data_IF_486235267348
#
_entry.id   IF_486235267348
#
_cell.length_a   1.000
_cell.length_b   1.000
_cell.length_c   1.000
_cell.angle_alpha   90.00
_cell.angle_beta   90.00
_cell.angle_gamma   90.00
#
_symmetry.space_group_name_H-M   'P 1'
#
loop_
_entity.id
_entity.type
_entity.pdbx_description
1 polymer ?
#
# COMPACT_ATOMS: atom_id res chain seq x y z
N UNK A 1 19.84 -18.03 -5.96
CA UNK A 1 18.87 -17.79 -5.00
C UNK A 1 17.93 -17.25 -6.21
N UNK A 2 18.11 -15.66 -7.04
CA UNK A 2 17.78 -14.94 -7.99
C UNK A 2 16.69 -16.05 -8.78
N UNK A 3 16.72 -17.40 -9.38
CA UNK A 3 16.42 -18.10 -10.17
C UNK A 3 15.18 -18.98 -9.51
N UNK A 4 15.17 -18.84 -8.31
CA UNK A 4 14.37 -20.38 -7.10
C UNK A 4 12.84 -19.38 -7.21
N UNK A 5 13.09 -17.92 -6.83
CA UNK A 5 11.91 -17.48 -6.55
C UNK A 5 11.27 -16.90 -7.59
N UNK A 6 11.67 -17.10 -9.09
CA UNK A 6 10.79 -16.98 -10.02
C UNK A 6 10.13 -17.96 -10.42
N UNK A 7 10.76 -19.34 -9.92
CA UNK A 7 9.71 -20.75 -10.20
C UNK A 7 8.35 -20.72 -9.30
N UNK A 8 8.90 -20.36 -7.98
CA UNK A 8 7.75 -20.57 -7.00
C UNK A 8 6.93 -19.66 -6.64
N UNK A 9 6.88 -18.56 -7.28
CA UNK A 9 5.73 -17.70 -7.80
C UNK A 9 4.41 -18.07 -8.28
N UNK A 10 5.06 -19.35 -9.81
CA UNK A 10 4.27 -19.43 -10.77
C UNK A 10 3.02 -20.64 -9.72
N UNK A 11 3.50 -21.45 -8.62
CA UNK A 11 2.47 -22.42 -8.27
C UNK A 11 1.65 -21.66 -6.93
N UNK A 12 1.60 -20.69 -6.54
CA UNK A 12 1.11 -20.01 -5.14
C UNK A 12 -0.39 -19.19 -6.04
N UNK A 13 -0.14 -18.47 -7.25
CA UNK A 13 -0.79 -18.40 -8.31
C UNK A 13 -2.18 -18.55 -9.05
N UNK A 14 -1.63 -19.90 -8.91
CA UNK A 14 -2.67 -21.26 -9.58
C UNK A 14 -3.90 -21.54 -8.60
N UNK A 15 -3.90 -20.56 -7.39
CA UNK A 15 -5.35 -20.94 -6.98
C UNK A 15 -6.45 -19.99 -8.21
N UNK A 16 -7.57 -20.98 -8.45
CA UNK A 16 -8.22 -20.02 -9.39
C UNK A 16 -9.28 -19.35 -8.69
N UNK A 17 -8.46 -17.90 -9.37
CA UNK A 17 -9.46 -16.63 -9.34
C UNK A 17 -10.93 -16.97 -9.03
N UNK A 18 -11.77 -16.76 -7.70
CA UNK A 18 -12.55 -17.49 -7.53
C UNK A 18 -13.83 -17.16 -8.57
N UNK A 19 -14.42 -17.97 -9.14
CA UNK A 19 -15.54 -17.28 -10.51
C UNK A 19 -16.39 -15.74 -9.91
N UNK A 20 -16.16 -14.90 -11.11
CA UNK A 20 -17.35 -13.62 -10.67
C UNK A 20 -16.43 -12.87 -9.68
N UNK A 21 -16.19 -11.58 -10.26
CA UNK A 21 -16.26 -10.32 -9.54
C UNK A 21 -17.70 -10.23 -9.99
N UNK A 22 -18.66 -10.18 -9.44
CA UNK A 22 -19.95 -10.26 -8.83
C UNK A 22 -20.03 -9.03 -8.82
N UNK A 23 -20.86 -7.77 -9.36
CA UNK A 23 -20.86 -6.60 -8.97
C UNK A 23 -22.44 -6.45 -8.50
N UNK A 24 -22.63 -7.12 -8.10
CA UNK A 24 -24.08 -7.22 -7.20
C UNK A 24 -24.88 -7.13 -5.78
N UNK A 25 -23.34 -6.78 -5.01
CA UNK A 25 -23.87 -6.42 -3.98
C UNK A 25 -23.66 -4.62 -4.08
N UNK A 26 -23.92 -4.43 -3.11
CA UNK A 26 -24.27 -2.52 -3.01
C UNK A 26 -22.22 -2.22 -2.79
N UNK A 27 -21.88 -1.08 -3.77
CA UNK A 27 -20.19 -0.32 -3.68
C UNK A 27 -20.22 -0.34 -1.76
N UNK A 28 -21.59 0.00 -1.53
CA UNK A 28 -20.81 0.89 -0.08
C UNK A 28 -21.37 0.17 1.20
N UNK A 29 -21.38 -1.36 0.84
CA UNK A 29 -21.67 -2.57 1.91
C UNK A 29 -19.82 -3.14 1.65
N UNK A 30 -18.91 -3.51 2.36
CA UNK A 30 -17.88 -3.75 2.33
C UNK A 30 -17.91 -5.70 2.42
N UNK A 31 -17.80 -6.31 1.11
CA UNK A 31 -17.88 -7.36 0.80
C UNK A 31 -16.74 -8.04 0.86
N UNK A 32 -16.76 -9.53 1.67
CA UNK A 32 -14.75 -10.21 1.99
C UNK A 32 -15.25 -11.19 0.44
N UNK A 33 -16.07 -11.22 0.18
CA UNK A 33 -15.54 -12.59 -1.29
C UNK A 33 -15.07 -11.49 -2.03
N UNK A 34 -15.60 -9.69 -2.64
CA UNK A 34 -14.90 -9.18 -3.56
C UNK A 34 -13.83 -8.63 -2.73
N UNK A 35 -13.43 -8.24 -1.97
CA UNK A 35 -12.25 -8.16 -1.01
C UNK A 35 -10.76 -8.56 -1.47
N UNK A 36 -11.42 -10.06 -0.84
CA UNK A 36 -10.57 -11.29 -1.73
C UNK A 36 -9.85 -11.61 -2.87
N UNK A 37 -10.65 -11.18 -3.87
CA UNK A 37 -10.58 -11.37 -5.36
C UNK A 37 -9.94 -9.79 -5.85
N UNK A 38 -10.23 -8.80 -5.45
CA UNK A 38 -9.80 -7.71 -5.37
C UNK A 38 -8.02 -7.59 -4.86
N UNK A 39 -8.50 -8.22 -3.87
CA UNK A 39 -6.89 -8.30 -3.30
C UNK A 39 -5.76 -9.02 -4.57
N UNK A 40 -6.59 -10.01 -4.65
CA UNK A 40 -5.49 -11.49 -6.24
C UNK A 40 -5.91 -11.09 -6.91
N UNK A 41 -6.42 -9.44 -7.37
CA UNK A 41 -6.39 -8.93 -8.45
C UNK A 41 -5.01 -7.97 -8.68
N UNK A 42 -4.95 -7.14 -7.57
CA UNK A 42 -4.02 -6.08 -7.16
C UNK A 42 -2.74 -6.55 -7.06
N UNK A 43 -2.57 -8.10 -6.83
CA UNK A 43 -1.21 -8.73 -6.44
C UNK A 43 -0.46 -9.52 -7.64
N UNK A 44 -1.43 -9.79 -8.82
CA UNK A 44 -1.76 -10.48 -9.79
C UNK A 44 -1.00 -8.85 -10.87
N UNK A 45 -0.73 -7.82 -10.87
CA UNK A 45 0.06 -6.73 -11.35
C UNK A 45 1.29 -6.67 -11.46
N UNK A 46 2.17 -7.90 -10.29
CA UNK A 46 3.43 -7.75 -10.85
C UNK A 46 3.71 -9.37 -11.57
N UNK A 47 2.16 -9.97 -12.40
CA UNK A 47 2.58 -10.90 -13.14
C UNK A 47 1.70 -10.56 -14.10
N UNK A 48 1.88 -9.60 -15.25
CA UNK A 48 0.87 -9.39 -15.94
C UNK A 48 0.12 -9.97 -16.95
N UNK A 49 0.82 -11.09 -17.33
CA UNK A 49 0.22 -12.20 -18.49
C UNK A 49 -0.69 -13.06 -17.69
N UNK A 50 0.18 -13.24 -16.25
CA UNK A 50 -0.68 -14.45 -15.20
C UNK A 50 -2.00 -13.79 -15.07
N UNK A 51 -2.30 -12.34 -14.80
CA UNK A 51 -3.61 -11.52 -14.66
C UNK A 51 -4.08 -11.22 -15.60
N UNK A 52 -3.77 -11.58 -17.00
CA UNK A 52 -4.54 -11.39 -18.42
C UNK A 52 -5.47 -12.85 -18.62
N UNK A 53 -4.60 -13.55 -18.12
CA UNK A 53 -5.19 -15.03 -18.11
C UNK A 53 -5.94 -15.15 -17.60
N UNK A 54 -6.16 -15.03 -16.06
CA UNK A 54 -7.19 -15.05 -15.43
C UNK A 54 -7.98 -14.40 -15.11
N UNK A 55 -8.28 -13.06 -15.57
CA UNK A 55 -9.32 -12.20 -15.62
C UNK A 55 -10.11 -12.54 -17.85
N UNK A 56 -9.35 -12.93 -18.32
CA UNK A 56 -9.94 -13.45 -19.60
C UNK A 56 -10.93 -14.74 -19.23
N UNK A 57 -10.50 -15.73 -18.03
CA UNK A 57 -11.40 -17.07 -17.99
C UNK A 57 -12.61 -16.32 -17.40
N UNK A 58 -12.64 -15.24 -17.00
CA UNK A 58 -13.69 -14.41 -16.15
C UNK A 58 -14.49 -13.83 -17.03
N UNK A 59 -14.33 -13.73 -18.58
CA UNK A 59 -14.91 -12.96 -19.99
C UNK A 59 -14.51 -11.59 -20.07
N UNK A 60 -13.26 -10.88 -18.88
CA UNK A 60 -12.61 -9.85 -18.89
C UNK A 60 -11.33 -9.46 -19.97
N UNK A 61 -11.81 -8.66 -20.89
CA UNK A 61 -10.69 -8.27 -21.97
C UNK A 61 -9.93 -6.87 -21.53
N UNK A 62 -8.78 -7.10 -21.15
CA UNK A 62 -7.63 -5.67 -21.56
C UNK A 62 -7.92 -4.94 -22.57
N UNK A 63 -7.78 -3.65 -21.63
CA UNK A 63 -8.31 -2.21 -22.87
C UNK A 63 -6.08 -2.03 -22.90
N UNK A 64 -5.98 -2.44 -21.88
CA UNK A 64 -4.39 -1.81 -21.43
C UNK A 64 -3.67 -1.87 -20.62
N UNK A 65 -1.83 -1.92 -20.58
CA UNK A 65 -1.24 -2.04 -19.68
C UNK A 65 -0.36 -0.83 -19.54
N UNK A 66 -0.22 0.14 -19.09
CA UNK A 66 0.49 1.54 -18.91
C UNK A 66 1.45 1.08 -18.01
N UNK A 67 2.80 2.02 -18.15
CA UNK A 67 3.86 2.27 -17.56
C UNK A 67 4.58 1.27 -16.68
N UNK A 68 4.60 -0.35 -17.71
CA UNK A 68 4.97 -1.31 -17.58
C UNK A 68 6.37 -1.49 -16.90
N UNK A 69 7.01 -0.53 -17.76
CA UNK A 69 9.03 0.33 -17.73
C UNK A 69 9.15 1.09 -17.16
N UNK A 70 9.82 1.24 -15.70
CA UNK A 70 10.04 2.97 -15.66
C UNK A 70 11.82 3.24 -15.96
N UNK A 71 11.99 3.74 -17.12
CA UNK A 71 13.26 4.39 -17.52
C UNK A 71 13.92 5.27 -16.19
N UNK A 72 15.31 4.80 -16.58
CA UNK A 72 16.17 5.73 -15.53
C UNK A 72 16.21 7.16 -15.61
N UNK A 73 15.87 7.66 -14.48
CA UNK A 73 16.01 9.13 -15.06
C UNK A 73 14.54 9.82 -15.23
N UNK A 74 13.62 9.16 -15.17
CA UNK A 74 12.03 9.12 -15.04
C UNK A 74 12.04 9.90 -13.98
N UNK A 75 11.90 11.18 -13.95
CA UNK A 75 11.26 11.81 -12.50
C UNK A 75 9.82 11.83 -12.50
N UNK A 76 8.47 11.51 -13.13
CA UNK A 76 7.71 11.58 -12.94
C UNK A 76 7.06 10.41 -12.06
N UNK A 77 6.14 10.90 -11.07
CA UNK A 77 5.21 9.97 -10.16
C UNK A 77 4.35 9.34 -10.85
N UNK A 78 4.51 8.66 -11.50
CA UNK A 78 3.79 7.44 -11.87
C UNK A 78 3.73 5.86 -11.76
N UNK A 79 2.72 5.16 -11.98
CA UNK A 79 2.35 3.96 -11.45
C UNK A 79 1.81 2.78 -12.37
N UNK A 80 2.26 1.48 -12.82
CA UNK A 80 2.12 0.68 -13.76
C UNK A 80 0.73 0.25 -13.47
N UNK A 81 -0.40 -0.01 -14.29
CA UNK A 81 -1.61 -0.24 -13.66
C UNK A 81 -2.06 -0.99 -15.15
N UNK A 82 -2.61 -1.84 -14.99
CA UNK A 82 -3.75 -2.36 -16.17
C UNK A 82 -5.50 -1.99 -16.39
N UNK A 83 -6.06 -1.85 -17.14
CA UNK A 83 -7.45 -1.66 -17.33
C UNK A 83 -8.51 -2.60 -17.94
N UNK A 84 -9.24 -3.41 -17.64
CA UNK A 84 -10.31 -4.07 -17.75
C UNK A 84 -11.65 -3.93 -18.26
N UNK A 85 -12.18 -4.79 -19.77
CA UNK A 85 -13.18 -4.38 -19.23
C UNK A 85 -14.40 -5.97 -19.42
N UNK A 86 -15.66 -5.89 -19.28
CA UNK A 86 -16.68 -6.98 -19.55
C UNK A 86 -17.78 -6.43 -20.05
N UNK A 87 -18.71 -6.88 -20.68
CA UNK A 87 -19.84 -6.29 -21.46
C UNK A 87 -20.97 -6.78 -20.45
N UNK A 88 -21.52 -6.40 -19.65
CA UNK A 88 -22.89 -7.18 -18.88
C UNK A 88 -24.42 -7.21 -19.95
N UNK A 89 -25.19 -7.69 -19.72
CA UNK A 89 -26.61 -8.18 -20.58
C UNK A 89 -27.39 -7.00 -21.17
N UNK A 90 -27.30 -6.04 -20.23
CA UNK A 90 -27.86 -4.46 -19.97
C UNK A 90 -26.83 -3.09 -21.13
N UNK A 91 -25.86 -3.47 -21.79
CA UNK A 91 -25.16 -2.70 -22.14
C UNK A 91 -24.06 -1.97 -21.02
N UNK A 92 -24.40 -2.50 -19.57
CA UNK A 92 -23.43 -1.97 -18.45
C UNK A 92 -22.34 -2.30 -19.04
N UNK A 93 -20.92 -1.46 -18.42
CA UNK A 93 -19.80 -2.22 -18.65
C UNK A 93 -18.77 -2.05 -17.37
N UNK A 94 -18.45 -3.84 -17.10
CA UNK A 94 -17.97 -3.74 -15.46
C UNK A 94 -16.24 -3.65 -15.96
N UNK A 95 -15.65 -3.14 -15.00
CA UNK A 95 -14.23 -2.31 -15.19
C UNK A 95 -13.39 -2.38 -14.33
N UNK A 96 -12.47 -2.97 -14.72
CA UNK A 96 -11.12 -3.16 -13.10
C UNK A 96 -10.00 -2.00 -13.73
N UNK A 97 -10.23 -1.21 -12.47
CA UNK A 97 -8.39 -0.52 -12.88
C UNK A 97 -7.91 -1.14 -11.75
N UNK A 98 -6.40 -1.73 -12.40
CA UNK A 98 -5.28 -2.73 -11.12
C UNK A 98 -4.32 -2.27 -11.30
N UNK A 99 -4.29 -1.47 -10.01
CA UNK A 99 -2.79 -0.98 -9.73
C UNK A 99 -1.57 -1.12 -9.13
N UNK A 100 -0.39 -1.57 -9.60
CA UNK A 100 0.79 -2.19 -8.80
C UNK A 100 1.66 -0.98 -7.60
N UNK A 101 1.41 -2.22 -7.04
CA UNK A 101 2.25 -1.80 -5.65
C UNK A 101 3.42 -0.37 -6.32
N UNK A 102 4.61 -1.46 -6.16
CA UNK A 102 5.90 -1.05 -6.24
C UNK A 102 6.83 -1.85 -7.31
N UNK A 103 6.99 -1.35 -8.59
CA UNK A 103 8.25 -2.02 -9.42
C UNK A 103 9.51 -1.64 -9.24
N UNK A 104 10.36 -2.34 -10.37
CA UNK A 104 11.83 -1.97 -10.30
C UNK A 104 11.91 -0.26 -10.59
N UNK A 105 12.59 0.40 -9.81
CA UNK A 105 12.88 2.12 -9.68
C UNK A 105 11.52 2.54 -9.63
N UNK A 106 10.49 2.33 -8.88
CA UNK A 106 9.17 2.74 -8.33
C UNK A 106 9.19 2.86 -6.70
N UNK A 107 10.20 2.28 -6.03
CA UNK A 107 10.48 2.35 -5.23
C UNK A 107 11.10 3.78 -3.95
N UNK A 108 11.66 4.72 -5.18
CA UNK A 108 12.57 5.87 -4.34
C UNK A 108 11.26 6.94 -4.32
N UNK A 109 9.53 6.58 -5.42
CA UNK A 109 8.99 7.28 -5.02
C UNK A 109 7.74 7.18 -4.08
N UNK A 110 7.54 6.24 -2.81
CA UNK A 110 7.03 5.58 -1.71
C UNK A 110 7.59 6.91 -0.47
N UNK A 111 8.42 7.18 -0.78
CA UNK A 111 8.68 8.26 0.19
C UNK A 111 9.38 9.53 -0.47
N UNK A 112 9.15 10.54 -1.48
CA UNK A 112 8.89 11.32 -1.91
C UNK A 112 7.60 11.91 -2.33
N UNK A 113 6.73 12.36 -0.61
CA UNK A 113 5.03 12.36 -0.19
C UNK A 113 5.03 13.66 -1.07
N UNK A 114 5.66 14.92 -1.03
CA UNK A 114 5.85 16.57 -1.29
C UNK A 114 6.86 16.59 -2.21
N UNK A 115 6.88 16.24 -3.38
CA UNK A 115 7.76 16.62 -4.44
C UNK A 115 7.97 17.86 -4.74
N UNK A 116 7.01 18.76 -4.82
CA UNK A 116 6.77 20.14 -5.20
C UNK A 116 7.60 20.82 -4.06
N UNK A 117 8.22 20.55 -2.88
CA UNK A 117 8.14 20.87 -1.56
C UNK A 117 7.04 21.76 -0.58
N UNK A 118 5.90 21.80 -1.31
CA UNK A 118 4.26 22.24 -1.10
C UNK A 118 4.22 21.24 0.52
N UNK A 119 4.36 21.97 1.51
CA UNK A 119 4.37 21.05 2.48
C UNK A 119 2.63 21.40 3.23
N UNK A 120 1.83 22.06 2.52
CA UNK A 120 0.18 22.51 2.79
C UNK A 120 -0.57 21.75 2.10
N UNK A 121 -0.46 20.94 0.84
CA UNK A 121 -0.96 20.21 0.51
C UNK A 121 -2.22 19.15 1.10
N UNK A 122 -3.11 18.99 0.60
CA UNK A 122 -4.79 18.48 1.96
C UNK A 122 -4.33 16.95 1.14
N UNK A 123 -3.08 16.43 1.03
CA UNK A 123 -2.82 14.91 0.49
C UNK A 123 -1.05 14.80 0.13
N UNK A 124 -0.79 13.37 0.69
CA UNK A 124 0.27 12.98 -0.06
C UNK A 124 0.82 13.05 -1.93
N UNK A 125 1.49 13.88 -1.96
CA UNK A 125 1.03 14.26 -3.46
C UNK A 125 2.01 13.33 -4.87
N UNK A 126 2.67 12.73 -4.40
CA UNK A 126 3.38 11.54 -4.83
C UNK A 126 2.11 11.04 -5.54
N UNK A 127 1.43 10.56 -4.66
CA UNK A 127 -0.17 9.44 -4.60
C UNK A 127 -0.79 10.12 -5.68
N UNK A 128 -0.94 11.47 -5.55
CA UNK A 128 -1.65 12.06 -6.20
C UNK A 128 -1.47 12.29 -7.51
N UNK A 129 -0.66 12.89 -7.61
CA UNK A 129 0.21 12.71 -9.10
C UNK A 129 -0.16 11.49 -10.15
N UNK A 130 0.30 10.24 -9.60
CA UNK A 130 -0.10 9.10 -9.74
C UNK A 130 -1.36 8.20 -10.06
N UNK A 131 -2.27 9.21 -9.50
CA UNK A 131 -3.52 8.64 -9.13
C UNK A 131 -4.24 9.78 -10.96
N UNK A 132 -3.77 11.05 -10.73
CA UNK A 132 -4.10 12.09 -11.56
C UNK A 132 -3.82 11.46 -12.94
N UNK A 133 -2.51 11.40 -13.47
CA UNK A 133 -2.40 10.40 -14.27
C UNK A 133 -2.87 9.27 -14.76
N UNK A 134 -3.54 8.29 -14.11
CA UNK A 134 -4.51 7.36 -14.77
C UNK A 134 -5.46 8.19 -14.96
N UNK A 135 -6.33 9.10 -13.83
CA UNK A 135 -7.73 9.51 -14.43
C UNK A 135 -7.56 10.24 -15.57
N UNK A 136 -6.36 10.85 -16.06
CA UNK A 136 -6.41 11.77 -17.39
C UNK A 136 -6.27 10.71 -18.62
N UNK A 137 -5.49 9.66 -18.38
CA UNK A 137 -5.30 8.90 -19.33
C UNK A 137 -6.44 7.80 -19.68
N UNK A 138 -7.35 7.50 -18.80
CA UNK A 138 -8.75 6.96 -19.46
C UNK A 138 -10.03 7.34 -19.19
N UNK A 139 -9.78 9.28 -18.71
CA UNK A 139 -11.09 9.87 -18.66
C UNK A 139 -12.65 9.70 -20.09
N UNK A 140 -11.50 9.61 -21.00
CA UNK A 140 -11.92 9.83 -22.47
C UNK A 140 -12.45 8.03 -22.64
N UNK A 141 -12.49 6.82 -22.28
CA UNK A 141 -12.43 6.03 -22.19
C UNK A 141 -13.65 5.27 -21.12
N UNK A 142 -13.63 5.75 -20.11
CA UNK A 142 -14.38 5.50 -18.88
C UNK A 142 -15.57 5.92 -19.14
N UNK A 143 -15.78 8.02 -19.46
CA UNK A 143 -16.50 8.66 -20.27
C UNK A 143 -17.86 8.21 -21.38
N UNK A 144 -17.29 7.33 -21.80
CA UNK A 144 -17.96 6.80 -23.09
C UNK A 144 -18.25 5.52 -22.90
N UNK A 145 -18.04 4.87 -21.77
CA UNK A 145 -18.91 4.02 -21.26
C UNK A 145 -20.21 3.88 -21.32
N UNK A 146 -21.43 3.15 -21.28
CA UNK A 146 -22.34 3.20 -20.95
C UNK A 146 -22.63 2.24 -19.86
N UNK A 147 -22.92 3.53 -18.49
CA UNK A 147 -23.42 3.35 -17.30
C UNK A 147 -22.06 2.16 -16.62
N UNK A 148 -20.72 2.43 -16.42
CA UNK A 148 -19.83 1.63 -16.04
C UNK A 148 -19.75 1.49 -14.20
N UNK A 149 -19.92 -0.25 -14.04
CA UNK A 149 -19.58 -0.41 -12.78
C UNK A 149 -17.89 -0.24 -12.44
N UNK A 150 -17.04 0.43 -11.80
CA UNK A 150 -15.89 0.22 -11.82
C UNK A 150 -15.38 -0.38 -10.59
N UNK A 151 -14.25 -1.06 -10.88
CA UNK A 151 -13.64 -1.63 -9.44
C UNK A 151 -12.18 -0.82 -9.47
N UNK A 152 -12.09 -0.16 -8.53
CA UNK A 152 -10.60 -0.01 -8.13
C UNK A 152 -9.71 -0.68 -7.32
N UNK A 153 -8.41 -1.41 -7.66
CA UNK A 153 -7.92 -2.17 -6.57
C UNK A 153 -6.42 -1.80 -6.25
N UNK A 154 -5.92 -1.64 -5.25
CA UNK A 154 -4.39 -1.87 -5.47
C UNK A 154 -3.94 -2.26 -3.96
N UNK A 155 -2.23 -2.19 -3.94
CA UNK A 155 -1.78 -2.74 -2.84
C UNK A 155 -0.19 -1.85 -2.35
N UNK A 156 -0.64 -1.60 -1.09
CA UNK A 156 0.90 -0.69 -0.65
C UNK A 156 0.90 0.37 -1.53
N UNK A 157 1.49 0.78 -2.42
CA UNK A 157 1.68 2.30 -2.84
C UNK A 157 0.42 2.58 -3.83
N UNK A 158 0.09 0.88 -4.59
CA UNK A 158 -0.87 1.31 -5.30
C UNK A 158 -2.33 1.18 -4.68
N UNK A 159 -2.46 0.92 -2.97
CA UNK A 159 -3.71 1.10 -2.47
C UNK A 159 -3.85 2.29 -2.58
N UNK A 160 -2.34 3.37 -2.49
CA UNK A 160 -2.83 4.64 -2.05
C UNK A 160 -3.26 5.73 -3.46
N UNK A 161 -2.93 5.48 -4.45
CA UNK A 161 -2.64 5.74 -5.49
C UNK A 161 -4.66 5.67 -5.69
N UNK A 162 -4.93 3.99 -5.48
CA UNK A 162 -6.36 3.39 -5.90
C UNK A 162 -7.26 3.82 -4.78
N UNK A 163 -6.77 4.58 -3.67
CA UNK A 163 -7.66 5.35 -2.74
C UNK A 163 -7.87 6.86 -3.03
N UNK A 164 -7.00 7.57 -3.72
CA UNK A 164 -7.18 8.79 -4.04
C UNK A 164 -7.94 8.54 -5.49
N UNK A 165 -7.77 7.73 -6.76
CA UNK A 165 -8.50 7.98 -8.19
C UNK A 165 -9.53 7.16 -7.47
N UNK A 166 -9.99 6.34 -6.60
CA UNK A 166 -11.38 6.19 -6.51
C UNK A 166 -12.71 6.98 -5.81
N UNK A 167 -11.44 8.21 -5.02
CA UNK A 167 -12.52 9.51 -4.64
C UNK A 167 -12.79 10.16 -6.12
N UNK A 168 -11.75 10.23 -6.54
CA UNK A 168 -12.39 11.34 -7.92
C UNK A 168 -12.90 10.57 -8.64
N UNK A 169 -13.21 9.11 -9.39
CA UNK A 169 -13.70 8.11 -9.68
C UNK A 169 -15.42 8.31 -9.08
N UNK A 170 -15.78 8.52 -8.15
CA UNK A 170 -16.87 8.29 -7.26
C UNK A 170 -17.26 9.89 -7.53
N UNK A 171 -17.01 10.83 -7.18
CA UNK A 171 -17.11 12.59 -7.83
C UNK A 171 -17.87 12.36 -9.26
N UNK A 172 -17.11 11.77 -10.12
CA UNK A 172 -17.54 11.52 -11.99
C UNK A 172 -18.84 10.65 -11.40
N UNK A 173 -18.69 9.10 -11.16
CA UNK A 173 -20.00 8.07 -11.43
C UNK A 173 -20.55 7.79 -10.69
N UNK A 174 -20.36 8.83 -8.94
CA UNK A 174 -21.25 8.09 -7.95
C UNK A 174 -20.98 7.09 -7.21
N UNK A 175 -21.43 6.59 -6.02
CA UNK A 175 -20.53 5.95 -5.00
C UNK A 175 -21.20 4.22 -5.71
N UNK A 176 -22.15 4.82 -6.15
CA UNK A 176 -23.25 3.17 -6.28
C UNK A 176 -22.29 2.35 -7.46
N UNK A 177 -21.24 3.26 -8.38
CA UNK A 177 -20.78 3.01 -9.84
C UNK A 177 -19.27 2.17 -9.76
N UNK A 178 -19.01 2.46 -8.33
CA UNK A 178 -17.29 2.97 -8.08
C UNK A 178 -17.58 1.88 -7.26
N UNK A 179 -16.26 0.85 -6.70
CA UNK A 179 -16.22 -0.24 -5.66
C UNK A 179 -14.33 0.35 -5.49
N UNK A 180 -14.28 0.28 -4.17
CA UNK A 180 -12.81 0.66 -4.28
C UNK A 180 -12.20 0.28 -2.99
N UNK A 181 -11.37 -0.94 -3.24
CA UNK A 181 -10.64 -1.97 -2.05
C UNK A 181 -8.99 -1.57 -2.06
N UNK A 182 -8.67 -1.14 -0.94
CA UNK A 182 -7.51 -1.05 -0.81
C UNK A 182 -6.73 -1.92 -0.28
N UNK A 183 -5.48 -2.32 0.11
CA UNK A 183 -4.94 -2.91 0.86
C UNK A 183 -3.40 -2.56 1.27
N UNK A 184 -2.81 -3.07 2.52
CA UNK A 184 -1.90 -2.48 3.03
C UNK A 184 -1.92 -1.07 2.99
N UNK A 185 -2.94 0.21 2.64
CA UNK A 185 -2.56 1.33 2.24
C UNK A 185 -2.07 2.07 2.78
N UNK A 186 -1.19 3.13 2.84
CA UNK A 186 -0.33 3.89 2.92
C UNK A 186 -1.58 5.09 3.34
N UNK A 187 -1.25 5.69 4.46
CA UNK A 187 -2.31 7.30 4.50
C UNK A 187 -2.15 8.36 3.37
N UNK A 188 -2.82 9.07 2.56
CA UNK A 188 -3.41 9.21 1.80
C UNK A 188 -3.45 10.84 1.95
N UNK A 189 -4.55 11.62 2.18
CA UNK A 189 -5.13 12.99 2.68
C UNK A 189 -5.09 13.21 3.62
N UNK A 190 -5.58 14.68 4.43
CA UNK A 190 -5.41 15.46 5.38
C UNK A 190 -6.27 16.37 5.41
N UNK A 191 -6.74 17.30 6.26
CA UNK A 191 -7.34 18.11 6.29
C UNK A 191 -8.99 18.04 6.60
N UNK A 192 -10.03 18.80 5.78
CA UNK A 192 -11.24 18.43 5.57
C UNK A 192 -11.58 17.33 4.55
N UNK A 193 -11.52 16.43 4.75
CA UNK A 193 -11.98 15.01 4.09
C UNK A 193 -13.33 14.83 4.16
N UNK A 194 -13.73 14.74 2.33
CA UNK A 194 -15.15 14.34 2.10
C UNK A 194 -15.21 13.24 2.59
N UNK A 195 -16.60 12.53 2.90
CA UNK A 195 -16.54 11.00 3.33
C UNK A 195 -17.39 10.04 1.77
N UNK A 196 -17.03 9.06 1.63
CA UNK A 196 -16.73 8.47 1.09
C UNK A 196 -17.20 6.97 1.43
N UNK A 197 -18.81 6.64 1.28
CA UNK A 197 -19.08 5.04 1.61
C UNK A 197 -19.06 4.15 0.73
N UNK A 198 -18.26 4.29 -0.24
CA UNK A 198 -17.82 3.05 -1.31
C UNK A 198 -16.16 2.90 -1.41
N UNK A 199 -15.30 3.40 -0.45
CA UNK A 199 -13.85 3.47 0.00
C UNK A 199 -13.79 1.95 1.29
N UNK A 200 -13.14 1.14 0.53
CA UNK A 200 -13.00 0.47 2.23
C UNK A 200 -11.03 0.19 1.98
N UNK A 201 -10.43 0.56 2.64
CA UNK A 201 -9.34 0.22 3.12
C UNK A 201 -8.67 -1.00 3.78
N UNK A 202 -8.43 -2.04 3.57
CA UNK A 202 -7.97 -3.46 4.17
C UNK A 202 -6.97 -2.85 5.14
N UNK A 203 -6.31 -3.13 6.51
CA UNK A 203 -5.49 -2.65 6.68
C UNK A 203 -5.13 -3.44 8.12
N UNK A 204 -3.66 -3.73 8.27
CA UNK A 204 -3.04 -4.54 9.00
C UNK A 204 -2.69 -3.90 10.10
N UNK A 205 -3.22 -3.84 11.76
CA UNK A 205 -2.90 -2.77 12.63
C UNK A 205 -1.34 -2.64 12.92
N UNK A 206 -0.69 -4.26 12.61
CA UNK A 206 0.54 -4.32 12.94
C UNK A 206 1.56 -4.18 11.61
N UNK A 207 1.27 -3.38 10.61
CA UNK A 207 1.81 -3.30 9.06
C UNK A 207 2.38 -1.69 9.44
N UNK A 208 3.20 -1.61 9.45
CA UNK A 208 4.00 0.15 9.69
C UNK A 208 3.67 1.04 8.77
N UNK A 209 3.42 0.36 7.40
CA UNK A 209 3.22 1.21 5.98
C UNK A 209 1.62 1.65 6.46
N UNK A 210 1.04 0.99 7.25
CA UNK A 210 -0.29 1.71 7.53
C UNK A 210 -0.56 2.34 8.15
N UNK A 211 0.64 2.77 8.89
CA UNK A 211 0.81 4.19 9.68
C UNK A 211 1.97 5.43 8.95
N UNK A 212 2.00 5.42 7.82
CA UNK A 212 3.15 6.34 7.21
C UNK A 212 2.03 6.76 5.76
N UNK A 213 1.78 7.86 5.60
CA UNK A 213 2.57 9.03 6.02
C UNK A 213 2.05 9.15 8.14
N UNK A 214 2.24 9.73 8.95
CA UNK A 214 2.08 9.87 10.08
C UNK A 214 0.53 10.57 10.10
N UNK A 215 -0.04 10.02 11.10
CA UNK A 215 -1.16 10.19 11.21
C UNK A 215 -0.77 11.74 12.41
N UNK A 216 -0.01 11.80 13.28
CA UNK A 216 0.23 13.23 13.63
C UNK A 216 0.68 14.52 12.66
N UNK A 217 1.26 13.99 11.15
CA UNK A 217 1.23 15.20 10.48
C UNK A 217 -0.51 14.83 9.69
N UNK A 218 -1.50 14.94 10.20
CA UNK A 218 -2.53 14.93 10.03
C UNK A 218 -3.31 14.44 8.85
N UNK A 219 -2.22 13.58 8.11
CA UNK A 219 -2.41 12.50 7.13
C UNK A 219 -3.70 11.38 7.70
N UNK A 220 -5.09 10.96 7.09
CA UNK A 220 -5.51 9.90 7.43
C UNK A 220 -6.15 9.24 5.72
N UNK A 221 -7.37 8.71 5.57
CA UNK A 221 -7.50 7.63 4.11
C UNK A 221 -8.88 8.25 3.71
N UNK A 222 -9.49 8.26 2.51
CA UNK A 222 -10.42 8.46 2.47
C UNK A 222 -11.17 6.96 2.06
N UNK A 223 -12.10 6.97 2.63
CA UNK A 223 -13.50 5.65 3.00
C UNK A 223 -13.09 5.44 4.76
N UNK A 224 -13.61 4.10 4.48
CA UNK A 224 -13.59 3.19 6.08
C UNK A 224 -12.35 2.37 6.35
N UNK A 225 -11.62 2.47 7.04
CA UNK A 225 -10.61 1.65 7.21
C UNK A 225 -11.09 0.06 7.75
N UNK A 226 -10.59 -0.69 7.06
CA UNK A 226 -11.52 -2.46 7.65
C UNK A 226 -9.87 -2.98 8.29
N UNK A 227 -10.02 -2.97 9.68
CA UNK A 227 -9.11 -3.24 10.23
C UNK A 227 -9.23 -4.97 10.21
N UNK A 228 -8.20 -5.27 9.81
CA UNK A 228 -7.79 -7.30 10.07
C UNK A 228 -8.37 -7.47 11.56
N UNK A 229 -8.65 -8.35 12.08
CA UNK A 229 -9.47 -9.80 10.95
C UNK A 229 -10.47 -8.88 11.12
N UNK A 230 -11.21 -9.12 9.42
CA UNK A 230 -12.43 -8.64 9.40
C UNK A 230 -13.74 -9.22 9.72
N UNK A 231 -13.52 -10.07 10.48
CA UNK A 231 -14.90 -11.14 11.23
C UNK A 231 -14.20 -11.29 12.27
N UNK A 232 -15.74 -11.80 13.36
CA UNK A 232 -15.76 -12.13 15.06
C UNK A 232 -14.69 -12.76 15.71
N UNK A 233 -13.23 -12.71 15.39
CA UNK A 233 -11.74 -13.54 15.33
C UNK A 233 -11.10 -12.57 15.87
N UNK A 234 -10.31 -13.15 16.90
CA UNK A 234 -9.00 -11.91 17.35
C UNK A 234 -8.03 -12.04 16.44
N UNK A 235 -7.38 -10.53 16.95
CA UNK A 235 -6.32 -10.63 15.38
C UNK A 235 -5.19 -11.70 16.09
N UNK A 236 -4.72 -12.18 17.43
CA UNK A 236 -4.17 -13.02 17.21
C UNK A 236 -4.26 -14.81 16.79
N UNK A 237 -5.48 -14.89 16.45
CA UNK A 237 -6.09 -15.92 16.25
C UNK A 237 -5.72 -16.48 14.29
N UNK A 238 -6.42 -14.91 13.90
CA UNK A 238 -6.12 -14.83 12.66
C UNK A 238 -4.89 -14.69 12.25
N UNK A 239 -3.82 -14.13 12.76
CA UNK A 239 -2.67 -14.70 12.56
C UNK A 239 -1.49 -15.30 13.22
N UNK A 240 -2.65 -16.44 13.80
CA UNK A 240 -1.67 -17.50 14.15
C UNK A 240 -2.28 -18.45 12.75
N UNK A 241 -3.05 -18.29 12.15
CA UNK A 241 -4.04 -19.20 11.25
C UNK A 241 -2.79 -18.67 10.11
N UNK A 242 -2.75 -17.20 9.40
CA UNK A 242 -2.20 -16.68 8.57
C UNK A 242 -0.29 -17.00 8.47
N UNK A 243 -0.11 -17.35 9.69
CA UNK A 243 1.72 -17.78 10.15
C UNK A 243 1.64 -18.98 10.23
N UNK A 244 0.38 -20.03 10.17
CA UNK A 244 0.68 -21.58 10.30
C UNK A 244 1.25 -22.12 8.80
N UNK A 245 0.00 -21.25 8.03
CA UNK A 245 0.51 -21.60 7.00
C UNK A 245 1.19 -21.06 6.00
N UNK A 246 2.34 -20.43 6.31
CA UNK A 246 3.16 -19.64 6.06
C UNK A 246 4.64 -19.79 6.64
N UNK A 247 4.94 -20.79 7.98
CA UNK A 247 5.90 -20.65 8.56
C UNK A 247 7.81 -21.45 7.53
N UNK A 248 7.23 -21.66 6.55
CA UNK A 248 8.32 -21.72 5.77
C UNK A 248 8.95 -20.56 5.40
N UNK A 249 7.76 -19.33 5.15
CA UNK A 249 8.45 -17.69 4.47
C UNK A 249 8.62 -16.17 5.91
N UNK A 250 8.49 -17.21 6.48
CA UNK A 250 7.98 -16.14 7.86
C UNK A 250 9.15 -15.93 9.03
N UNK A 251 9.22 -17.36 9.40
CA UNK A 251 10.23 -17.26 10.41
C UNK A 251 9.22 -18.03 11.61
N UNK A 252 9.18 -18.27 12.56
CA UNK A 252 8.28 -18.84 13.82
C UNK A 252 7.69 -17.71 14.04
N UNK A 253 6.26 -17.61 14.71
CA UNK A 253 4.94 -17.19 15.39
C UNK A 253 5.07 -16.00 15.95
N UNK A 254 5.39 -15.33 15.83
CA UNK A 254 5.12 -13.61 16.77
C UNK A 254 3.96 -13.35 16.81
N UNK A 255 3.25 -13.12 18.25
CA UNK A 255 1.96 -12.27 17.91
C UNK A 255 2.09 -11.34 17.53
N UNK A 256 0.97 -10.93 16.29
CA UNK A 256 0.88 -9.81 16.39
C UNK A 256 0.59 -8.59 17.25
N UNK A 257 -0.28 -8.74 18.36
CA UNK A 257 -0.95 -8.31 19.63
C UNK A 257 0.50 -7.78 20.49
N UNK A 258 1.21 -8.82 20.86
CA UNK A 258 2.71 -8.56 21.26
C UNK A 258 3.52 -7.35 20.53
N UNK A 259 3.62 -7.39 19.49
CA UNK A 259 3.98 -6.47 18.69
C UNK A 259 3.48 -5.02 18.07
N UNK A 260 1.65 -4.94 18.34
CA UNK A 260 1.31 -3.75 17.85
C UNK A 260 1.91 -2.77 18.14
N UNK A 261 2.38 -2.72 19.86
CA UNK A 261 2.72 -2.06 20.58
C UNK A 261 4.11 -1.58 20.25
N UNK A 262 5.00 -2.32 20.03
CA UNK A 262 6.62 -2.07 19.08
C UNK A 262 6.40 -1.34 18.07
N UNK A 263 5.31 -1.27 17.12
CA UNK A 263 4.67 -0.58 15.83
C UNK A 263 4.23 0.75 15.56
N UNK A 264 3.36 0.77 17.35
CA UNK A 264 2.77 2.41 17.23
C UNK A 264 3.78 2.99 18.15
N UNK A 265 4.48 2.71 18.78
CA UNK A 265 6.03 3.13 19.51
C UNK A 265 7.22 3.50 18.37
N UNK A 266 7.03 2.39 17.23
CA UNK A 266 7.96 2.78 15.93
C UNK A 266 7.71 3.90 15.52
N UNK A 267 6.07 4.49 15.54
CA UNK A 267 5.56 5.21 14.55
C UNK A 267 5.42 6.54 15.15
N UNK A 268 5.52 6.98 16.43
CA UNK A 268 5.83 7.32 17.90
C UNK A 268 7.09 8.23 17.85
N UNK A 269 7.63 7.35 17.80
CA UNK A 269 9.32 8.02 17.58
C UNK A 269 9.96 8.52 16.26
N UNK A 270 9.61 8.28 15.06
CA UNK A 270 9.48 8.66 13.95
C UNK A 270 8.78 10.17 13.64
N UNK A 271 7.92 10.17 14.85
CA UNK A 271 6.88 11.73 14.87
C UNK A 271 7.10 12.37 15.57
N UNK A 272 8.26 12.13 16.71
CA UNK A 272 9.25 12.92 17.83
C UNK A 272 10.38 13.13 16.81
N UNK A 273 10.89 12.40 15.99
CA UNK A 273 11.70 13.56 15.05
C UNK A 273 11.48 13.81 14.02
N UNK A 274 10.36 14.23 13.77
CA UNK A 274 9.41 14.72 12.39
C UNK A 274 8.09 15.10 12.56
N UNK A 275 7.85 16.58 13.63
CA UNK A 275 6.80 16.78 14.24
C UNK A 275 5.63 16.79 12.80
N UNK A 276 5.93 17.40 11.70
CA UNK A 276 5.00 17.56 10.81
C UNK A 276 5.76 16.64 9.53
N UNK A 277 5.04 17.33 7.99
CA UNK A 277 5.12 17.04 6.93
C UNK A 277 6.78 17.47 6.45
N UNK A 278 6.59 19.14 6.72
CA UNK A 278 7.80 20.34 6.65
C UNK A 278 8.86 19.85 6.97
N UNK A 279 8.89 19.79 8.27
CA UNK A 279 10.11 18.84 9.44
C UNK A 279 10.92 17.26 8.58
N UNK A 280 9.52 16.51 7.89
CA UNK A 280 10.51 15.19 7.42
C UNK A 280 11.37 15.16 6.55
N UNK A 281 10.65 16.47 5.66
CA UNK A 281 11.93 16.93 4.58
C UNK A 281 12.71 18.19 4.81
N UNK A 282 12.83 18.43 5.03
CA UNK A 282 13.44 20.40 5.41
C UNK A 282 14.82 20.27 6.89
N UNK A 283 14.35 19.44 8.04
CA UNK A 283 15.08 19.53 8.88
C UNK A 283 15.91 18.26 9.14
N UNK A 284 17.24 18.36 9.08
CA UNK A 284 18.49 17.70 8.91
C UNK A 284 19.03 16.83 10.43
N UNK A 285 18.45 15.95 10.71
CA UNK A 285 19.02 15.67 11.99
C UNK A 285 20.30 14.86 12.32
N UNK A 286 21.35 15.79 13.44
CA UNK A 286 22.66 15.32 13.62
C UNK A 286 22.64 13.85 13.58
N UNK A 287 23.92 13.23 13.45
CA UNK A 287 24.62 11.91 13.66
C UNK A 287 24.99 11.98 14.84
N UNK A 288 25.75 13.30 15.57
CA UNK A 288 26.32 12.89 16.43
C UNK A 288 25.77 13.45 18.01
N UNK A 289 24.39 13.70 17.58
CA UNK A 289 23.71 14.17 19.22
C UNK A 289 22.36 13.86 18.76
N UNK A 290 21.21 14.33 19.87
CA UNK A 290 19.92 14.92 19.63
C UNK A 290 19.63 16.03 18.69
N UNK A 291 18.62 15.88 18.00
CA UNK A 291 18.42 17.10 17.05
C UNK A 291 18.86 17.93 15.72
N UNK A 292 18.39 18.56 15.72
CA UNK A 292 19.04 19.54 14.23
C UNK A 292 20.51 19.52 13.83
N UNK A 293 20.55 19.18 12.82
CA UNK A 293 22.22 18.94 12.70
C UNK A 293 22.63 21.01 12.09
N UNK A 294 23.74 21.11 13.00
CA UNK A 294 24.45 22.64 12.78
C UNK A 294 24.74 22.54 11.12
N UNK A 295 24.97 23.67 10.46
CA UNK A 295 25.62 23.65 9.02
C UNK A 295 26.62 23.15 9.13
N UNK A 296 27.11 22.43 8.28
CA UNK A 296 28.42 21.35 7.72
C UNK A 296 28.10 20.23 9.10
N UNK A 297 27.78 20.33 9.94
CA UNK A 297 27.44 19.00 10.23
C UNK A 297 26.85 17.99 9.66
N UNK A 298 27.47 16.95 9.89
CA UNK A 298 26.81 15.41 9.46
C UNK A 298 25.29 15.47 10.16
N UNK A 299 24.67 15.14 9.09
CA UNK A 299 23.27 14.71 9.59
C UNK A 299 22.16 14.50 7.99
N UNK A 300 21.04 14.09 8.40
CA UNK A 300 20.20 13.32 7.08
C UNK A 300 18.33 13.80 7.39
N UNK A 301 17.85 13.81 6.49
CA UNK A 301 16.40 14.44 6.90
C UNK A 301 15.48 12.79 7.52
N UNK A 302 14.46 12.94 8.01
CA UNK A 302 13.75 11.75 8.17
C UNK A 302 13.40 10.95 7.22
N UNK A 303 12.67 11.88 5.64
CA UNK A 303 12.41 11.31 4.80
C UNK A 303 12.91 10.33 3.94
N UNK A 304 14.65 11.24 3.93
CA UNK A 304 15.60 10.09 3.51
C UNK A 304 16.10 8.81 4.38
N UNK A 305 15.90 9.40 5.55
CA UNK A 305 16.51 8.04 6.50
C UNK A 305 15.61 6.78 6.67
N UNK A 306 13.94 7.27 6.66
CA UNK A 306 13.18 6.13 6.03
C UNK A 306 12.99 5.71 4.43
N UNK A 307 13.78 6.51 3.35
CA UNK A 307 13.82 5.42 2.36
C UNK A 307 14.83 4.22 2.41
N UNK A 308 15.92 4.86 3.58
CA UNK A 308 17.22 3.70 3.58
C UNK A 308 17.02 2.65 4.68
N UNK A 309 16.10 3.06 5.52
CA UNK A 309 15.63 1.55 6.69
C UNK A 309 14.86 0.60 5.79
N UNK A 310 13.87 1.07 5.08
CA UNK A 310 13.06 0.32 4.18
C UNK A 310 13.73 -0.66 3.04
N UNK A 311 15.01 -0.14 2.54
CA UNK A 311 15.14 -0.76 1.18
C UNK A 311 16.63 -1.70 1.24
N UNK A 312 16.74 -1.85 2.95
CA UNK A 312 18.09 -2.40 2.98
C UNK A 312 19.12 -2.55 2.04
N UNK A 313 19.64 -1.87 1.60
CA UNK A 313 20.51 -1.61 0.65
C UNK A 313 22.02 -1.12 1.69
N UNK A 314 23.34 -1.44 0.48
CA UNK A 314 24.25 -1.36 1.17
C UNK A 314 24.92 0.13 1.36
N UNK A 315 24.34 1.41 0.76
CA UNK A 315 23.70 2.37 1.38
C UNK A 315 23.32 2.51 2.69
N UNK A 316 21.99 1.61 3.87
CA UNK A 316 21.84 1.62 4.73
C UNK A 316 22.71 1.48 5.90
N UNK A 317 23.75 0.01 5.17
CA UNK A 317 24.98 -0.21 6.19
C UNK A 317 26.09 1.06 6.50
N UNK A 318 26.13 1.82 5.59
CA UNK A 318 26.92 2.86 5.47
C UNK A 318 26.33 3.85 6.27
N UNK A 319 25.04 3.97 6.41
CA UNK A 319 24.71 5.44 7.41
C UNK A 319 24.68 4.58 8.72
N UNK A 320 24.12 3.32 8.77
CA UNK A 320 24.42 3.02 10.34
C UNK A 320 25.11 3.42 10.37
N UNK A 321 26.94 3.33 10.12
CA UNK A 321 27.92 3.25 10.02
C UNK A 321 28.33 4.29 10.61
N UNK A 322 28.19 5.54 10.17
CA UNK A 322 28.20 6.56 10.37
C UNK A 322 27.23 7.45 11.75
N UNK A 323 25.92 6.61 11.90
CA UNK A 323 25.22 6.95 13.24
C UNK A 323 25.90 6.55 14.19
N UNK A 324 26.50 5.26 14.17
CA UNK A 324 26.79 4.45 15.59
C UNK A 324 27.94 4.95 16.58
N UNK A 325 28.17 6.35 16.47
CA UNK A 325 29.22 7.17 17.17
C UNK A 325 28.55 7.57 18.38
N UNK A 326 27.34 7.96 18.43
CA UNK A 326 26.81 8.44 19.79
C UNK A 326 25.32 8.58 19.98
N UNK A 327 24.55 8.65 20.86
CA UNK A 327 23.22 8.84 20.89
C UNK A 327 22.32 10.01 20.13
N UNK A 328 21.51 9.67 19.03
CA UNK A 328 20.40 10.81 18.37
C UNK A 328 19.61 10.12 18.07
N UNK A 329 18.90 11.11 17.40
CA UNK A 329 17.32 11.32 17.21
C UNK A 329 16.98 9.64 16.30
N UNK A 330 17.84 9.11 15.40
CA UNK A 330 17.68 7.92 14.72
C UNK A 330 18.23 6.45 15.53
N UNK A 331 18.82 7.02 16.72
CA UNK A 331 18.88 5.46 17.65
C UNK A 331 17.74 4.74 18.17
N UNK A 332 16.81 5.77 18.82
CA UNK A 332 15.77 5.27 19.33
C UNK A 332 14.71 4.84 18.17
N UNK A 333 14.12 5.84 16.74
CA UNK A 333 13.66 4.46 15.90
C UNK A 333 14.26 3.89 15.41
N UNK A 334 16.15 3.23 15.63
CA UNK A 334 16.33 2.02 14.82
C UNK A 334 16.01 1.10 16.11
N UNK A 335 16.24 1.63 17.57
CA UNK A 335 16.05 0.47 18.93
C UNK A 335 14.50 0.05 18.59
N UNK A 336 13.34 0.98 18.45
CA UNK A 336 12.37 0.70 18.38
C UNK A 336 11.76 -0.30 16.70
N UNK A 337 12.58 -0.07 16.12
CA UNK A 337 12.82 -0.98 14.25
C UNK A 337 13.50 -2.40 15.27
N UNK A 338 13.98 -2.60 16.05
CA UNK A 338 14.76 -3.73 16.02
C UNK A 338 14.14 -4.69 16.89
N UNK A 339 13.23 -3.74 18.00
CA UNK A 339 12.12 -4.46 18.80
C UNK A 339 11.03 -4.90 18.13
N UNK A 340 10.28 -4.12 17.41
CA UNK A 340 9.53 -4.21 16.48
C UNK A 340 9.49 -5.49 15.76
N UNK A 341 10.61 -5.91 15.14
CA UNK A 341 11.05 -6.63 13.57
C UNK A 341 11.79 -8.10 13.88
N UNK A 342 11.85 -8.07 15.39
CA UNK A 342 12.81 -9.12 15.72
C UNK A 342 14.20 -9.04 15.36
N UNK A 343 15.11 -10.53 15.79
CA UNK A 343 16.35 -10.22 15.89
C UNK A 343 16.83 -10.28 14.16
N UNK A 344 16.15 -10.67 13.23
CA UNK A 344 16.64 -10.60 11.91
C UNK A 344 15.30 -9.74 10.90
N UNK A 345 15.03 -8.68 11.64
CA UNK A 345 13.96 -7.89 10.88
C UNK A 345 12.74 -8.26 10.52
N UNK A 346 12.61 -9.24 9.91
CA UNK A 346 11.85 -9.77 8.88
C UNK A 346 10.42 -9.86 9.14
N UNK A 347 9.92 -9.89 10.56
CA UNK A 347 8.48 -9.23 10.80
C UNK A 347 7.76 -8.26 10.58
N UNK A 348 8.34 -7.03 10.56
CA UNK A 348 8.20 -6.01 10.09
C UNK A 348 7.27 -5.78 8.53
N UNK A 349 8.29 -6.49 7.75
CA UNK A 349 8.17 -6.45 6.41
C UNK A 349 7.20 -8.02 5.94
N UNK A 350 7.37 -8.60 7.15
CA UNK A 350 6.33 -9.98 6.83
C UNK A 350 4.52 -9.38 6.76
N UNK A 351 4.23 -8.57 7.49
CA UNK A 351 3.16 -8.32 8.37
C UNK A 351 2.83 -7.29 6.67
N UNK A 352 3.57 -6.47 6.24
CA UNK A 352 2.80 -5.91 4.90
C UNK A 352 3.65 -7.01 3.90
N UNK A 353 2.79 -8.07 3.88
CA UNK A 353 2.97 -9.18 2.07
C UNK A 353 1.44 -9.55 2.25
N UNK A 354 1.32 -8.97 0.83
CA UNK A 354 0.04 -9.49 0.49
C UNK A 354 -0.91 -10.67 1.02
N UNK A 355 0.16 -11.86 1.40
CA UNK A 355 -0.28 -13.55 1.51
C UNK A 355 -1.11 -13.20 2.85
N UNK A 356 -0.29 -12.31 3.83
CA UNK A 356 -0.94 -12.17 5.14
C UNK A 356 -2.58 -11.51 5.20
N UNK A 357 -2.40 -10.57 4.44
CA UNK A 357 -3.44 -10.07 4.04
C UNK A 357 -4.91 -11.02 3.62
N UNK A 358 -4.26 -11.85 2.44
CA UNK A 358 -5.18 -13.01 2.01
C UNK A 358 -5.56 -14.17 2.85
N UNK A 359 -4.69 -14.68 3.64
CA UNK A 359 -4.91 -15.30 4.73
C UNK A 359 -6.11 -15.34 5.79
N UNK A 360 -5.85 -13.32 6.07
CA UNK A 360 -6.77 -13.48 7.41
C UNK A 360 -7.72 -12.82 6.84
N UNK A 361 -8.31 -12.44 5.73
CA UNK A 361 -9.21 -12.04 4.85
C UNK A 361 -10.32 -13.49 4.48
N UNK A 362 -9.18 -14.88 4.39
CA UNK A 362 -10.02 -16.54 4.23
C UNK A 362 -9.99 -17.24 5.18
N UNK A 363 -10.14 -17.02 6.47
CA UNK A 363 -10.15 -17.70 7.88
C UNK A 363 -11.25 -17.27 8.88
N UNK A 364 -12.07 -16.64 8.31
CA UNK A 364 -13.34 -15.99 9.01
C UNK A 364 -14.48 -17.24 8.54
N UNK A 365 -15.29 -17.98 9.00
CA UNK A 365 -16.54 -17.65 8.34
C UNK A 365 -17.72 -17.17 9.11
N UNK A 366 -18.98 -17.43 8.50
CA UNK A 366 -19.97 -16.62 8.89
C UNK A 366 -20.72 -16.92 10.22
N UNK A 367 -21.28 -16.07 10.99
CA UNK A 367 -22.45 -16.24 11.39
C UNK A 367 -23.75 -16.81 10.92
#
# INVERSE_FOLDING_TARGET
MKKLLSCILVLALLAPIAAGADFAASSRIFDPDLAQKALQIAESCYMPDVQQISLRMEGFRRVGLYHEKREKGDTRHTVMYSVYERSGADGAVDVIIAIRGTGAGEWELNMDLMPSGNYDLPYAENFMLAARDILDTQSIYLTGLSSPAILVTGYSRGAAVANMLGAMLTDIFGEERVYVYTFACPRTVRGEVPVYHNIFNVINPADIITHLPLLQWGVGRYGADIELPVRDTSLSEAARAGYDMRKDRTGDYRSPLEHLEDVQELAARMGDAAPDAAAAYTVRRAFSHPGAAADGEEGITMAEFLRNIFERSETFSALMTRMSRQENDFTEILRAYYSASGKDGSWITGMHMPDMYGAWLSVMEGQ
#
